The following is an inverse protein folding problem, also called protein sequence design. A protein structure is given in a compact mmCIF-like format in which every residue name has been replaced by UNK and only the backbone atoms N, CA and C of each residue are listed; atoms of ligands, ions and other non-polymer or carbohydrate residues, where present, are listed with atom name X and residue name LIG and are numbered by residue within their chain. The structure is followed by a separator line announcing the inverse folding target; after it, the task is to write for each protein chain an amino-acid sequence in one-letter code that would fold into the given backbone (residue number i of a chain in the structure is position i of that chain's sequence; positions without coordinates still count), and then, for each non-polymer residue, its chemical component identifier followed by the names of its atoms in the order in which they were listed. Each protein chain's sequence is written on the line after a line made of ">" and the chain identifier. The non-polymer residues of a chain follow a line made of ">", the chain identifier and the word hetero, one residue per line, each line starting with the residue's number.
data_IF_977835504943
#
_entry.id   IF_977835504943
#
_cell.length_a   1.000
_cell.length_b   1.000
_cell.length_c   1.000
_cell.angle_alpha   90.00
_cell.angle_beta   90.00
_cell.angle_gamma   90.00
#
_symmetry.space_group_name_H-M   'P 1'
#
loop_
_entity.id
_entity.type
_entity.pdbx_description
1 polymer ?
#
# COMPACT_ATOMS: atom_id res chain seq x y z
N UNK A 1 -22.69 -41.20 -13.47
CA UNK A 1 -22.33 -40.32 -14.25
C UNK A 1 -22.03 -39.15 -13.25
N UNK A 2 -20.82 -39.57 -12.22
CA UNK A 2 -20.54 -38.37 -11.60
C UNK A 2 -19.14 -38.40 -10.93
N UNK A 3 -18.14 -39.31 -12.23
CA UNK A 3 -16.83 -38.64 -12.02
C UNK A 3 -15.91 -37.42 -12.32
N UNK A 4 -16.53 -37.31 -13.17
CA UNK A 4 -16.41 -35.84 -13.48
C UNK A 4 -16.39 -34.32 -12.85
N UNK A 5 -17.52 -34.30 -12.24
CA UNK A 5 -17.93 -33.44 -11.35
C UNK A 5 -17.23 -33.63 -9.69
N UNK A 6 -17.31 -34.70 -9.34
CA UNK A 6 -16.25 -34.78 -7.81
C UNK A 6 -14.62 -34.60 -8.22
N UNK A 7 -14.53 -34.60 -9.39
CA UNK A 7 -12.83 -33.91 -9.69
C UNK A 7 -12.87 -32.51 -9.80
N UNK A 8 -14.09 -31.77 -10.49
CA UNK A 8 -14.30 -30.38 -10.48
C UNK A 8 -14.36 -30.60 -8.73
N UNK A 9 -15.07 -30.29 -7.70
CA UNK A 9 -15.16 -30.42 -6.97
C UNK A 9 -14.27 -30.03 -5.60
N UNK A 10 -13.43 -31.21 -6.05
CA UNK A 10 -12.01 -31.27 -5.20
C UNK A 10 -10.96 -30.58 -5.54
N UNK A 11 -11.10 -29.56 -6.79
CA UNK A 11 -9.77 -28.48 -7.19
C UNK A 11 -10.61 -27.03 -6.80
N UNK A 12 -11.68 -26.96 -6.56
CA UNK A 12 -12.11 -25.53 -6.02
C UNK A 12 -12.69 -25.59 -4.64
N UNK A 13 -11.93 -25.16 -3.66
CA UNK A 13 -12.37 -25.05 -2.48
C UNK A 13 -13.70 -24.18 -2.11
N UNK A 14 -14.55 -24.32 -1.92
CA UNK A 14 -15.94 -24.50 -1.96
C UNK A 14 -15.93 -23.08 -0.15
N UNK A 15 -15.55 -21.80 -0.85
CA UNK A 15 -15.34 -20.48 0.08
C UNK A 15 -17.17 -20.29 -0.14
N UNK A 16 -17.48 -20.15 1.36
CA UNK A 16 -18.85 -20.29 1.72
C UNK A 16 -18.65 -19.05 2.54
N UNK A 17 -18.89 -17.80 1.39
CA UNK A 17 -19.24 -16.40 2.45
C UNK A 17 -20.56 -16.35 2.44
N UNK A 18 -20.90 -16.77 3.82
CA UNK A 18 -22.22 -15.97 4.45
C UNK A 18 -21.97 -14.74 3.80
N UNK A 19 -23.26 -13.80 3.58
CA UNK A 19 -23.65 -12.38 3.42
C UNK A 19 -23.48 -11.26 4.62
N UNK A 20 -23.34 -10.72 4.57
CA UNK A 20 -23.64 -9.00 5.41
C UNK A 20 -24.46 -9.09 6.28
N UNK A 21 -24.56 -8.64 7.30
CA UNK A 21 -25.35 -7.93 7.92
C UNK A 21 -25.16 -6.98 8.82
N UNK A 22 -25.48 -5.48 8.71
CA UNK A 22 -25.83 -5.04 9.84
C UNK A 22 -25.05 -4.25 10.97
N UNK A 23 -24.32 -2.95 11.06
CA UNK A 23 -24.83 -1.61 11.21
C UNK A 23 -23.99 -0.56 11.31
N UNK A 24 -24.23 0.47 10.37
CA UNK A 24 -23.68 1.73 11.04
C UNK A 24 -24.18 2.90 12.10
N UNK A 25 -23.71 3.42 13.21
CA UNK A 25 -24.41 4.18 14.15
C UNK A 25 -22.82 5.07 14.53
N UNK A 26 -22.88 5.89 14.02
CA UNK A 26 -21.93 7.22 13.71
C UNK A 26 -22.90 8.15 15.38
N UNK A 27 -22.70 8.43 16.22
CA UNK A 27 -22.80 9.67 16.94
C UNK A 27 -22.04 10.45 17.55
N UNK A 28 -21.41 11.43 17.10
CA UNK A 28 -20.93 12.57 18.10
C UNK A 28 -22.09 13.76 17.99
N UNK A 29 -22.00 14.69 18.75
CA UNK A 29 -20.63 15.27 19.56
C UNK A 29 -20.97 16.16 21.26
N UNK A 30 -20.32 16.17 22.28
CA UNK A 30 -19.80 17.82 22.14
C UNK A 30 -18.24 17.50 23.81
N UNK A 31 -18.13 18.90 23.01
CA UNK A 31 -17.33 19.72 24.23
C UNK A 31 -16.53 19.26 25.27
N UNK A 32 -14.95 20.43 24.63
CA UNK A 32 -13.86 20.09 25.55
C UNK A 32 -14.19 20.96 26.86
N UNK A 33 -13.16 21.18 27.89
CA UNK A 33 -12.37 22.19 27.56
C UNK A 33 -11.03 21.59 28.19
N UNK A 34 -9.85 22.46 28.66
CA UNK A 34 -8.49 22.36 28.32
C UNK A 34 -7.83 21.83 29.70
N UNK A 35 -6.70 21.90 29.99
CA UNK A 35 -5.21 21.93 30.65
C UNK A 35 -4.94 20.84 31.64
N UNK A 36 -3.85 20.82 31.25
CA UNK A 36 -2.13 20.47 32.42
C UNK A 36 -2.28 20.45 33.77
N UNK A 37 -1.83 19.48 34.03
CA UNK A 37 -0.54 19.11 34.95
C UNK A 37 -0.01 17.96 35.17
N UNK A 38 1.35 17.68 34.43
CA UNK A 38 2.00 16.50 34.65
C UNK A 38 3.36 17.32 35.70
N UNK A 39 3.37 16.61 37.29
CA UNK A 39 4.38 16.89 37.23
C UNK A 39 5.23 15.46 38.03
N UNK A 40 6.61 15.47 37.58
CA UNK A 40 7.09 14.68 38.65
C UNK A 40 7.46 13.89 39.10
N UNK A 41 7.90 12.15 39.28
CA UNK A 41 8.71 11.67 40.27
C UNK A 41 9.34 10.67 40.14
N UNK A 42 10.32 10.92 39.73
CA UNK A 42 11.67 10.60 39.67
C UNK A 42 12.24 9.60 40.87
N UNK A 43 12.40 8.14 40.30
CA UNK A 43 13.12 7.25 41.37
C UNK A 43 13.01 6.01 41.50
N UNK A 44 13.70 5.31 40.25
CA UNK A 44 14.34 4.20 40.87
C UNK A 44 15.72 3.36 40.48
N UNK A 45 16.49 2.98 41.00
CA UNK A 45 17.91 2.78 40.46
C UNK A 45 17.99 1.03 40.11
N UNK A 46 19.17 0.89 39.49
CA UNK A 46 19.51 -0.71 39.32
C UNK A 46 18.74 -2.03 38.50
N UNK A 47 18.87 -2.50 37.58
CA UNK A 47 19.48 -3.59 36.94
C UNK A 47 20.22 -3.04 35.44
N UNK A 48 21.61 -4.04 35.47
CA UNK A 48 22.52 -3.88 35.12
C UNK A 48 22.18 -5.33 34.43
N UNK A 49 21.49 -5.14 32.87
CA UNK A 49 21.26 -6.31 32.42
C UNK A 49 22.14 -6.19 31.03
N UNK A 50 22.98 -6.33 30.26
CA UNK A 50 23.40 -6.47 29.19
C UNK A 50 22.16 -6.77 27.98
N UNK A 51 21.56 -5.77 27.43
CA UNK A 51 20.62 -5.77 26.81
C UNK A 51 21.78 -5.54 25.49
N UNK A 52 22.02 -6.49 24.54
CA UNK A 52 22.51 -6.68 23.16
C UNK A 52 21.36 -5.80 22.67
N UNK A 53 21.37 -4.32 22.37
CA UNK A 53 20.86 -3.71 21.43
C UNK A 53 21.82 -3.35 20.23
N UNK A 54 21.94 -4.80 19.66
CA UNK A 54 21.44 -4.92 18.07
C UNK A 54 20.55 -4.28 17.79
N UNK A 55 20.57 -2.90 18.13
CA UNK A 55 19.55 -2.11 16.87
C UNK A 55 19.67 -2.45 15.28
N UNK A 56 19.09 -3.35 15.11
CA UNK A 56 19.16 -3.93 13.75
C UNK A 56 18.80 -2.62 12.69
N UNK A 57 19.68 -2.28 12.63
CA UNK A 57 19.70 -0.76 11.23
C UNK A 57 18.79 -1.62 10.25
N UNK A 58 17.58 -1.65 10.08
CA UNK A 58 16.77 -1.91 9.51
C UNK A 58 16.82 -1.47 7.67
N UNK A 59 18.24 -1.91 6.99
CA UNK A 59 18.28 -1.77 6.27
C UNK A 59 17.53 -1.81 4.78
N UNK A 60 17.06 -0.49 4.55
CA UNK A 60 15.86 0.06 3.66
C UNK A 60 15.41 -1.13 2.57
N UNK A 61 14.22 -1.26 2.18
CA UNK A 61 13.65 -2.49 1.64
C UNK A 61 14.91 -2.50 0.64
N UNK A 62 14.98 -4.00 0.15
CA UNK A 62 15.69 -4.10 -1.07
C UNK A 62 14.65 -3.70 -2.27
N UNK A 63 13.83 -3.99 -2.21
CA UNK A 63 12.65 -3.83 -3.47
C UNK A 63 12.69 -2.66 -3.49
N UNK A 64 12.68 -1.32 -3.11
CA UNK A 64 12.24 -0.01 -3.17
C UNK A 64 13.08 0.31 -3.37
N UNK A 65 14.34 0.19 -3.02
CA UNK A 65 16.40 0.66 -3.80
C UNK A 65 15.91 -0.08 -5.50
N UNK A 66 15.69 -1.00 -5.04
CA UNK A 66 15.28 -1.51 -6.88
C UNK A 66 14.65 -0.96 -7.38
N UNK A 67 13.16 -1.04 -7.42
CA UNK A 67 11.67 0.12 -7.60
C UNK A 67 12.81 1.56 -7.87
N UNK A 68 13.08 1.98 -7.64
CA UNK A 68 13.33 3.25 -7.84
C UNK A 68 14.63 3.39 -8.92
N UNK A 69 16.02 2.61 -9.05
CA UNK A 69 16.79 2.33 -10.04
C UNK A 69 16.43 1.96 -11.00
N UNK A 70 15.13 1.17 -10.86
CA UNK A 70 14.60 0.90 -12.31
C UNK A 70 13.84 1.67 -12.68
N UNK A 71 13.38 2.33 -12.08
CA UNK A 71 12.58 3.63 -12.80
C UNK A 71 13.02 4.74 -13.19
N UNK A 72 14.21 4.73 -13.16
CA UNK A 72 15.22 6.52 -13.59
C UNK A 72 15.53 5.17 -14.71
N UNK A 73 15.75 3.99 -15.28
CA UNK A 73 16.42 3.47 -16.69
C UNK A 73 15.38 4.14 -17.38
N UNK A 74 16.73 4.65 -18.89
CA UNK A 74 15.97 5.15 -20.02
C UNK A 74 14.70 4.37 -20.83
N UNK A 75 14.87 3.07 -20.08
CA UNK A 75 13.78 2.20 -20.68
C UNK A 75 11.94 2.62 -20.28
N UNK A 76 12.61 2.85 -18.89
CA UNK A 76 11.37 3.08 -18.16
C UNK A 76 10.98 4.39 -17.84
N UNK A 77 11.83 5.86 -18.12
CA UNK A 77 11.09 6.95 -18.39
C UNK A 77 10.40 7.45 -19.08
N UNK A 78 9.99 6.83 -20.36
CA UNK A 78 8.63 7.37 -21.10
C UNK A 78 7.53 6.81 -20.39
N UNK A 79 7.40 5.66 -19.59
CA UNK A 79 6.11 4.97 -18.83
C UNK A 79 5.81 5.81 -17.91
N UNK A 80 7.25 6.74 -17.29
CA UNK A 80 7.18 7.29 -15.88
C UNK A 80 6.69 8.67 -16.45
N UNK A 81 7.08 9.71 -17.42
CA UNK A 81 6.54 10.61 -17.97
C UNK A 81 5.25 10.73 -18.11
N UNK A 82 4.19 9.58 -19.04
CA UNK A 82 2.97 9.36 -19.43
C UNK A 82 1.90 9.10 -18.38
N UNK A 83 2.88 8.13 -17.43
CA UNK A 83 2.16 8.29 -15.78
C UNK A 83 2.06 9.74 -14.84
N UNK A 84 2.92 10.32 -15.25
CA UNK A 84 2.69 12.14 -14.80
C UNK A 84 1.83 12.54 -15.31
N UNK A 85 1.72 12.64 -16.69
CA UNK A 85 1.04 13.40 -17.35
C UNK A 85 -0.50 13.12 -17.70
N UNK A 86 -0.76 11.70 -16.74
CA UNK A 86 -1.90 11.32 -16.39
C UNK A 86 -2.50 12.00 -15.24
N UNK A 87 -1.62 11.93 -14.22
CA UNK A 87 -1.54 12.46 -13.10
C UNK A 87 -2.28 13.45 -12.92
N UNK A 88 -1.46 14.37 -13.55
CA UNK A 88 -1.69 16.19 -14.19
C UNK A 88 -3.16 16.33 -14.17
N UNK A 89 -3.04 15.52 -15.64
CA UNK A 89 -4.49 15.68 -16.19
C UNK A 89 -5.79 15.44 -15.31
N UNK A 90 -5.87 14.06 -14.27
CA UNK A 90 -6.78 13.87 -13.58
C UNK A 90 -7.07 14.52 -12.26
N UNK A 91 -5.95 15.05 -12.11
CA UNK A 91 -5.85 16.14 -10.98
C UNK A 91 -6.69 17.30 -11.34
N UNK A 92 -6.00 17.73 -12.60
CA UNK A 92 -7.28 19.04 -12.92
C UNK A 92 -8.76 18.79 -13.09
N UNK A 93 -8.95 17.46 -13.94
CA UNK A 93 -10.44 17.17 -13.77
C UNK A 93 -10.73 16.91 -12.49
N UNK A 94 -10.65 16.83 -10.95
CA UNK A 94 -10.77 16.87 -9.95
C UNK A 94 -10.91 18.20 -9.17
N UNK A 95 -10.62 19.09 -9.80
CA UNK A 95 -10.77 20.64 -9.46
C UNK A 95 -11.96 20.96 -10.32
N UNK A 96 -12.48 20.55 -11.07
CA UNK A 96 -13.70 20.96 -11.85
C UNK A 96 -15.33 21.03 -10.91
N UNK A 97 -15.98 21.86 -10.62
CA UNK A 97 -17.07 22.16 -9.54
C UNK A 97 -17.97 21.09 -9.53
N UNK A 98 -18.02 20.41 -10.53
CA UNK A 98 -19.14 19.51 -10.60
C UNK A 98 -18.47 17.70 -11.02
N UNK A 99 -16.99 17.86 -10.47
CA UNK A 99 -16.74 16.50 -10.60
C UNK A 99 -17.14 15.67 -10.13
N UNK A 100 -17.73 15.17 -8.84
CA UNK A 100 -18.67 14.41 -7.97
C UNK A 100 -19.76 13.50 -8.88
N UNK A 101 -20.60 14.62 -9.90
CA UNK A 101 -21.61 14.19 -10.29
C UNK A 101 -21.23 13.69 -11.87
N UNK A 102 -19.62 13.42 -12.57
CA UNK A 102 -18.89 13.45 -13.65
C UNK A 102 -19.81 11.72 -13.74
N UNK A 103 -20.21 11.47 -14.87
CA UNK A 103 -20.64 10.48 -15.34
C UNK A 103 -19.44 9.01 -15.64
N UNK A 104 -17.77 10.01 -15.81
CA UNK A 104 -17.23 9.31 -16.34
C UNK A 104 -15.45 10.34 -16.12
N UNK A 105 -15.30 9.79 -15.05
CA UNK A 105 -13.79 9.99 -14.26
C UNK A 105 -12.76 9.00 -14.54
N UNK A 106 -11.67 10.12 -15.47
CA UNK A 106 -10.49 9.02 -15.34
C UNK A 106 -10.09 8.95 -14.60
N UNK A 107 -8.87 7.60 -14.89
CA UNK A 107 -7.89 7.10 -13.74
C UNK A 107 -6.88 7.15 -15.18
N UNK A 108 -5.34 6.30 -13.60
CA UNK A 108 -4.16 6.56 -14.48
C UNK A 108 -4.18 4.75 -14.32
N UNK A 109 -4.59 3.96 -14.08
CA UNK A 109 -4.32 2.46 -13.94
C UNK A 109 -3.77 1.70 -15.20
N UNK A 110 -4.18 2.56 -16.65
CA UNK A 110 -3.14 1.85 -17.56
C UNK A 110 -1.77 2.31 -17.78
N UNK A 111 -1.65 3.51 -17.41
CA UNK A 111 -0.01 4.02 -17.19
C UNK A 111 0.42 3.79 -16.18
N UNK A 112 -0.07 3.42 -14.72
CA UNK A 112 0.57 2.84 -13.56
C UNK A 112 0.83 1.52 -14.27
N UNK A 113 0.35 0.40 -14.55
CA UNK A 113 0.41 -0.84 -15.47
C UNK A 113 1.86 -0.54 -16.28
N UNK A 114 2.07 0.15 -17.37
CA UNK A 114 2.93 0.27 -18.10
C UNK A 114 3.95 0.52 -17.24
N UNK A 115 4.16 1.58 -16.61
CA UNK A 115 5.48 1.73 -15.43
C UNK A 115 5.59 0.55 -15.09
N UNK A 116 4.77 0.14 -14.10
CA UNK A 116 5.20 -1.12 -13.31
C UNK A 116 5.56 -2.42 -14.02
N UNK A 117 5.17 -2.68 -14.76
CA UNK A 117 5.54 -3.77 -16.33
C UNK A 117 7.09 -3.53 -16.14
N UNK A 118 7.57 -2.68 -16.94
CA UNK A 118 9.05 -2.06 -17.59
C UNK A 118 9.93 -2.03 -15.98
N UNK A 119 9.13 -1.61 -14.69
CA UNK A 119 10.02 -1.61 -13.50
C UNK A 119 10.05 -3.23 -12.96
N UNK A 120 9.18 -3.79 -12.91
CA UNK A 120 9.30 -5.16 -12.62
C UNK A 120 9.72 -6.11 -13.79
N UNK A 121 10.17 -5.91 -14.78
CA UNK A 121 10.87 -6.39 -15.68
C UNK A 121 12.34 -6.61 -15.38
N UNK A 122 12.49 -5.09 -15.00
CA UNK A 122 14.29 -4.76 -14.33
C UNK A 122 14.39 -6.15 -12.92
N UNK A 123 13.66 -5.18 -12.14
CA UNK A 123 13.41 -5.92 -10.31
C UNK A 123 13.30 -7.49 -9.88
N UNK A 124 12.89 -8.14 -11.17
CA UNK A 124 12.40 -9.75 -10.92
C UNK A 124 13.18 -10.41 -11.11
N UNK A 125 14.40 -10.23 -12.04
CA UNK A 125 15.62 -10.70 -11.85
C UNK A 125 17.10 -10.93 -10.75
N UNK A 126 16.20 -9.46 -10.09
CA UNK A 126 17.67 -8.77 -9.36
C UNK A 126 16.94 -9.24 -7.64
N UNK A 127 15.96 -9.02 -7.38
CA UNK A 127 15.39 -8.90 -5.80
C UNK A 127 15.61 -9.78 -4.90
N UNK A 128 15.69 -11.27 -5.62
CA UNK A 128 16.06 -12.69 -4.37
C UNK A 128 17.41 -12.75 -4.56
N UNK A 129 18.42 -12.02 -5.11
CA UNK A 129 19.94 -12.09 -4.63
C UNK A 129 20.06 -11.05 -3.72
N UNK A 130 19.25 -10.57 -3.31
CA UNK A 130 19.38 -9.24 -1.97
C UNK A 130 18.48 -9.85 -1.09
N UNK A 131 17.51 -11.10 -0.93
CA UNK A 131 16.81 -11.51 0.27
C UNK A 131 18.02 -13.02 0.42
N UNK A 132 17.39 -13.06 1.77
CA UNK A 132 18.33 -14.56 2.76
C UNK A 132 17.47 -15.31 2.75
#
# INVERSE_FOLDING_TARGET
>A
MSFFRDLIESVMPTAYAEEAVEDVEVETPEDAPEEEVVEETVEDDDDDEDDEDEDEEEGADPLDSLREECGKTSACKPFDHHFHECIERVTKEQEEPDYEHKHYKEDCVEEFFHLQHCINDCVAPRLFNKLK
#
